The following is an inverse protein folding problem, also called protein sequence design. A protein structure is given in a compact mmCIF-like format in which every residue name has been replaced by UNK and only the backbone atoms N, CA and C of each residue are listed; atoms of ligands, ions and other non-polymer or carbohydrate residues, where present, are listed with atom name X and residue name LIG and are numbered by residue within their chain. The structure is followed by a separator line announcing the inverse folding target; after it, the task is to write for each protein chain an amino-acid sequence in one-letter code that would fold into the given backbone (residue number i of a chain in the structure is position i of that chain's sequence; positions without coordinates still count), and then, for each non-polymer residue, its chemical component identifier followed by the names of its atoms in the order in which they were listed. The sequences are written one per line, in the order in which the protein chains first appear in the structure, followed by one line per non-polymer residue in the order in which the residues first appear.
data_IF_937057826869
#
_entry.id   IF_937057826869
#
_cell.length_a   1.000
_cell.length_b   1.000
_cell.length_c   1.000
_cell.angle_alpha   90.00
_cell.angle_beta   90.00
_cell.angle_gamma   90.00
#
_symmetry.space_group_name_H-M   'P 1'
#
loop_
_entity.id
_entity.type
_entity.pdbx_description
1 polymer ?
#
# COMPACT_ATOMS: atom_id res chain seq x y z
N UNK A 1 4.19 0.69 -10.14
CA UNK A 1 2.25 0.58 -9.75
C UNK A 1 1.10 0.80 -10.32
N UNK A 2 0.62 0.33 -11.51
CA UNK A 2 -0.29 1.22 -12.38
C UNK A 2 -1.73 1.46 -11.02
N UNK A 3 -2.32 0.39 -10.25
CA UNK A 3 -3.13 0.54 -9.29
C UNK A 3 -3.17 1.90 -8.35
N UNK A 4 -1.99 2.72 -8.31
CA UNK A 4 -1.52 4.00 -7.82
C UNK A 4 -1.85 4.92 -8.76
N UNK A 5 -1.12 6.14 -8.12
CA UNK A 5 -0.95 7.64 -9.22
C UNK A 5 0.75 7.53 -9.70
N UNK A 6 1.66 7.96 -8.93
CA UNK A 6 2.67 8.25 -9.10
C UNK A 6 4.08 7.49 -8.45
N UNK A 7 5.60 7.86 -8.42
CA UNK A 7 6.04 7.53 -7.10
C UNK A 7 6.62 8.88 -6.64
N UNK A 8 5.94 10.25 -7.00
CA UNK A 8 6.32 11.11 -6.28
C UNK A 8 4.95 11.16 -4.84
N UNK A 9 5.69 11.35 -3.94
CA UNK A 9 4.67 11.76 -2.90
C UNK A 9 3.92 13.08 -2.82
N UNK A 10 4.15 13.83 -3.58
CA UNK A 10 3.13 14.99 -3.38
C UNK A 10 2.37 15.07 -4.36
N UNK A 11 2.54 14.17 -5.56
CA UNK A 11 1.55 14.14 -6.95
C UNK A 11 0.74 13.38 -6.34
N UNK A 12 1.07 11.86 -5.79
CA UNK A 12 0.16 10.85 -5.23
C UNK A 12 -1.21 11.57 -4.24
N UNK A 13 0.06 12.34 -3.17
CA UNK A 13 -1.23 12.84 -2.40
C UNK A 13 -2.02 13.54 -2.29
N UNK A 14 -1.79 15.03 -3.64
CA UNK A 14 -3.11 15.20 -3.87
C UNK A 14 -4.05 14.29 -5.13
N UNK A 15 -3.62 13.54 -6.18
CA UNK A 15 -4.58 12.42 -6.41
C UNK A 15 -5.34 11.85 -6.05
N UNK A 16 -4.79 11.36 -4.27
CA UNK A 16 -5.35 10.23 -3.25
C UNK A 16 -6.61 11.16 -2.92
N UNK A 17 -5.71 12.59 -2.37
CA UNK A 17 -7.46 13.61 -1.86
C UNK A 17 -8.48 13.68 -2.24
N UNK A 18 -8.31 14.31 -3.91
CA UNK A 18 -9.29 14.59 -4.93
C UNK A 18 -10.07 13.07 -4.94
N UNK A 19 -9.57 12.56 -5.21
CA UNK A 19 -9.97 10.92 -5.11
C UNK A 19 -10.79 10.44 -4.13
N UNK A 20 -10.50 10.81 -2.58
CA UNK A 20 -11.39 10.11 -1.86
C UNK A 20 -12.55 11.03 -1.61
N UNK A 21 -12.11 12.43 -1.98
CA UNK A 21 -13.34 13.77 -1.75
C UNK A 21 -14.37 13.25 -3.05
N UNK A 22 -13.93 12.98 -3.98
CA UNK A 22 -14.71 12.81 -5.43
C UNK A 22 -16.00 11.75 -5.05
N UNK A 23 -15.02 10.26 -4.27
CA UNK A 23 -15.94 9.11 -4.01
C UNK A 23 -16.94 9.68 -2.58
N UNK A 24 -16.42 10.26 -1.98
CA UNK A 24 -17.05 10.43 -0.64
C UNK A 24 -18.77 11.78 -0.99
N UNK A 25 -18.02 12.29 -1.91
CA UNK A 25 -19.51 13.07 -2.33
C UNK A 25 -20.42 12.48 -3.03
N UNK A 26 -20.25 11.20 -3.04
CA UNK A 26 -21.30 10.69 -3.68
C UNK A 26 -22.11 9.32 -2.53
N UNK A 27 -21.54 9.60 -1.36
CA UNK A 27 -22.09 9.44 -0.51
C UNK A 27 -21.99 7.41 -0.22
N UNK A 28 -20.27 7.44 -0.91
CA UNK A 28 -19.49 5.82 -0.93
C UNK A 28 -18.51 6.16 -0.01
N UNK A 29 -18.41 5.80 1.11
CA UNK A 29 -16.70 5.34 1.65
C UNK A 29 -15.67 5.22 0.93
N UNK A 30 -14.49 5.98 0.98
CA UNK A 30 -13.29 5.43 0.59
C UNK A 30 -12.63 4.63 0.89
N UNK A 31 -11.38 3.84 0.81
CA UNK A 31 -10.53 3.32 1.06
C UNK A 31 -9.18 3.68 0.81
N UNK A 32 -8.36 4.08 1.69
CA UNK A 32 -6.87 4.19 1.19
C UNK A 32 -6.38 2.95 1.70
N UNK A 33 -5.41 2.23 0.47
CA UNK A 33 -4.65 1.05 0.66
C UNK A 33 -3.14 1.31 -0.45
N UNK A 34 -2.43 0.68 0.31
CA UNK A 34 -2.38 -0.99 1.42
C UNK A 34 -1.26 -0.23 2.56
N UNK A 35 -2.10 -0.10 3.32
CA UNK A 35 -0.78 0.70 4.43
C UNK A 35 -0.34 -0.24 5.35
N UNK A 36 1.06 -0.44 5.16
CA UNK A 36 1.87 0.92 4.31
C UNK A 36 3.46 -0.31 3.53
N UNK A 37 4.04 0.16 2.64
CA UNK A 37 5.60 -0.38 1.87
C UNK A 37 5.08 -1.81 1.54
N UNK A 38 3.80 -2.10 1.02
CA UNK A 38 3.83 -3.40 0.10
C UNK A 38 3.85 -3.04 -1.12
N UNK A 39 5.21 -2.84 -1.50
CA UNK A 39 5.61 -2.12 -2.91
C UNK A 39 6.25 -3.39 -3.94
N UNK A 40 6.06 -4.76 -3.91
CA UNK A 40 5.99 -5.87 -4.45
C UNK A 40 4.97 -6.70 -3.96
N UNK A 41 4.54 -7.48 -5.09
CA UNK A 41 4.00 -8.70 -5.01
C UNK A 41 4.71 -10.09 -4.96
N UNK A 42 5.95 -9.86 -5.20
CA UNK A 42 6.43 -11.38 -5.12
C UNK A 42 6.27 -11.87 -3.44
N UNK A 43 5.97 -12.88 -2.35
CA UNK A 43 5.97 -12.49 -1.17
C UNK A 43 5.22 -12.19 -0.46
N UNK A 44 4.43 -11.32 -1.05
CA UNK A 44 3.69 -9.99 -0.25
C UNK A 44 2.69 -10.70 0.86
N UNK A 45 2.40 -12.18 1.00
CA UNK A 45 1.51 -13.18 1.43
C UNK A 45 2.42 -14.74 2.26
N UNK A 46 2.13 -15.22 2.87
CA UNK A 46 2.67 -16.31 3.58
C UNK A 46 2.77 -17.28 2.67
N UNK A 47 3.82 -17.92 2.38
CA UNK A 47 3.64 -19.18 1.77
C UNK A 47 3.21 -20.69 2.40
N UNK A 48 2.58 -21.68 2.01
CA UNK A 48 1.80 -22.73 2.74
C UNK A 48 2.20 -24.16 2.10
N UNK A 49 2.82 -25.34 3.02
CA UNK A 49 2.44 -26.34 2.64
C UNK A 49 0.93 -27.04 1.84
N UNK A 50 1.44 -28.37 2.15
CA UNK A 50 -0.01 -29.17 1.72
C UNK A 50 -1.02 -29.30 2.54
N UNK A 51 -0.34 -29.11 3.80
CA UNK A 51 -1.02 -29.40 5.46
C UNK A 51 -1.21 -28.12 5.58
N UNK A 52 -1.17 -26.78 4.97
CA UNK A 52 -1.24 -25.56 5.71
C UNK A 52 -0.67 -25.05 6.69
N UNK A 53 1.20 -25.23 7.17
CA UNK A 53 2.11 -25.01 7.84
C UNK A 53 2.49 -23.72 6.89
N UNK A 54 3.22 -23.08 7.50
CA UNK A 54 3.83 -21.66 6.87
C UNK A 54 5.10 -22.32 6.59
N UNK A 55 5.74 -22.08 5.48
CA UNK A 55 6.91 -22.60 5.01
C UNK A 55 7.71 -21.00 4.86
N UNK A 56 7.10 -19.66 4.37
CA UNK A 56 7.62 -18.67 3.72
C UNK A 56 6.79 -17.66 4.68
N UNK A 57 7.42 -16.60 5.37
CA UNK A 57 6.37 -15.86 5.91
C UNK A 57 6.32 -14.74 4.86
N UNK A 58 5.62 -13.71 4.88
CA UNK A 58 5.22 -12.44 4.15
C UNK A 58 6.77 -12.06 3.75
N UNK A 59 6.66 -11.14 3.10
CA UNK A 59 8.08 -10.14 2.53
C UNK A 59 7.91 -9.36 4.21
N UNK A 60 9.16 -8.72 4.60
CA UNK A 60 9.57 -7.99 5.62
C UNK A 60 9.90 -6.67 5.08
N UNK A 61 9.19 -5.38 4.93
CA UNK A 61 9.91 -4.14 3.73
C UNK A 61 10.49 -3.62 5.45
N UNK A 62 11.33 -3.53 5.36
CA UNK A 62 12.40 -2.75 6.55
C UNK A 62 12.77 -1.61 6.23
N UNK A 63 11.75 -0.50 6.18
CA UNK A 63 12.26 1.01 6.34
C UNK A 63 12.39 1.86 6.66
N UNK A 64 13.74 2.75 7.18
CA UNK A 64 14.05 3.70 8.48
C UNK A 64 12.80 5.16 8.49
N UNK A 65 12.70 5.35 9.74
CA UNK A 65 11.49 6.56 10.05
C UNK A 65 12.01 7.68 8.96
N UNK A 66 13.34 8.57 8.52
CA UNK A 66 12.95 9.28 7.94
C UNK A 66 12.70 8.55 6.44
N UNK A 67 12.73 7.74 5.55
CA UNK A 67 11.91 7.29 4.71
C UNK A 67 10.55 7.05 4.49
N UNK A 68 9.85 6.60 5.69
CA UNK A 68 8.61 6.60 6.26
C UNK A 68 7.74 7.67 5.79
N UNK A 69 8.22 8.76 6.84
CA UNK A 69 7.85 10.01 7.20
C UNK A 69 8.07 11.03 5.50
N UNK A 70 9.00 11.08 5.09
CA UNK A 70 8.71 11.78 3.68
C UNK A 70 8.59 11.31 2.32
N UNK A 71 8.31 9.68 2.64
CA UNK A 71 8.10 9.17 0.76
C UNK A 71 7.07 8.77 1.23
N UNK A 72 6.85 7.64 2.43
CA UNK A 72 5.30 6.98 2.57
C UNK A 72 3.90 7.16 3.18
N UNK A 73 4.36 8.05 4.60
CA UNK A 73 3.43 8.56 5.29
C UNK A 73 3.93 9.98 6.01
#
# INVERSE_FOLDING_TARGET
NWEGFSVDPYLTGIAMEETIIGVQSTGVQACAKHWLANEQETQRTSTYDLFGNTVTEAVSSNVDDRTLHELYA
#
